data_IF_122895672815
#
_entry.id   IF_122895672815
#
_cell.length_a   1.000
_cell.length_b   1.000
_cell.length_c   1.000
_cell.angle_alpha   90.00
_cell.angle_beta   90.00
_cell.angle_gamma   90.00
#
_symmetry.space_group_name_H-M   'P 1'
#
loop_
_entity.id
_entity.type
_entity.pdbx_description
1 polymer ?
#
# COMPACT_ATOMS: atom_id res chain seq x y z
N UNK A 1 -10.49 -3.08 -21.38
CA UNK A 1 -11.73 -3.44 -20.59
C UNK A 1 -10.63 -3.26 -19.25
N UNK A 2 -10.21 -3.79 -19.04
CA UNK A 2 -8.94 -3.92 -17.77
C UNK A 2 -8.32 -2.51 -16.93
N UNK A 3 -7.55 -2.10 -18.01
CA UNK A 3 -7.18 -0.64 -17.85
C UNK A 3 -8.31 0.67 -16.86
N UNK A 4 -9.51 0.57 -17.69
CA UNK A 4 -10.56 1.02 -17.37
C UNK A 4 -11.21 0.57 -16.21
N UNK A 5 -11.34 -0.34 -15.47
CA UNK A 5 -11.56 -0.94 -14.00
C UNK A 5 -10.41 -0.91 -13.28
N UNK A 6 -9.47 -0.40 -13.54
CA UNK A 6 -7.77 -0.45 -12.90
C UNK A 6 -8.22 1.37 -12.32
N UNK A 7 -8.53 1.72 -13.64
CA UNK A 7 -8.38 3.32 -13.45
C UNK A 7 -9.57 3.92 -12.53
N UNK A 8 -10.92 2.85 -12.50
CA UNK A 8 -12.28 3.11 -11.66
C UNK A 8 -12.10 2.63 -10.04
N UNK A 9 -11.12 1.33 -9.92
CA UNK A 9 -10.82 1.11 -8.86
C UNK A 9 -9.90 1.74 -8.03
N UNK A 10 -8.75 2.26 -8.85
CA UNK A 10 -8.02 3.27 -8.53
C UNK A 10 -8.52 4.82 -7.68
N UNK A 11 -9.50 5.31 -8.26
CA UNK A 11 -10.73 6.43 -8.19
C UNK A 11 -11.40 5.58 -6.89
N UNK A 12 -11.98 4.52 -6.62
CA UNK A 12 -12.62 4.51 -5.87
C UNK A 12 -11.88 4.67 -4.12
N UNK A 13 -10.86 3.22 -4.50
CA UNK A 13 -9.44 3.43 -3.27
C UNK A 13 -9.12 4.81 -2.95
N UNK A 14 -8.74 5.97 -3.70
CA UNK A 14 -8.14 7.20 -3.28
C UNK A 14 -9.42 7.96 -2.75
N UNK A 15 -10.79 7.86 -3.30
CA UNK A 15 -11.27 8.20 -2.70
C UNK A 15 -11.92 8.08 -1.07
N UNK A 16 -12.30 6.80 -1.09
CA UNK A 16 -12.34 6.06 0.28
C UNK A 16 -11.38 6.41 1.24
N UNK A 17 -10.15 6.80 1.06
CA UNK A 17 -8.74 7.02 1.96
C UNK A 17 -8.87 8.26 2.00
N UNK A 18 -9.65 9.39 1.42
CA UNK A 18 -9.38 10.39 1.63
C UNK A 18 -10.97 10.60 2.41
N UNK A 19 -12.10 9.97 1.79
CA UNK A 19 -12.94 10.50 3.25
C UNK A 19 -12.66 9.43 4.60
N UNK A 20 -12.06 8.69 4.30
CA UNK A 20 -11.87 7.89 5.97
C UNK A 20 -11.03 8.88 6.61
N UNK A 21 -10.02 9.43 6.09
CA UNK A 21 -8.93 10.24 6.37
C UNK A 21 -9.84 11.93 7.27
N UNK A 22 -10.30 12.09 6.37
CA UNK A 22 -11.38 13.51 6.84
C UNK A 22 -12.46 13.13 8.25
N UNK A 23 -13.00 11.72 8.07
CA UNK A 23 -14.24 11.76 8.74
C UNK A 23 -13.68 10.69 10.27
N UNK A 24 -11.88 11.04 10.48
CA UNK A 24 -11.45 10.22 11.48
C UNK A 24 -10.98 11.46 12.48
N UNK A 25 -12.83 11.43 13.33
CA UNK A 25 -12.61 12.54 14.54
C UNK A 25 -11.51 11.64 15.48
N UNK A 26 -11.19 12.74 16.98
CA UNK A 26 -10.19 12.33 17.79
C UNK A 26 -10.70 10.93 18.69
N UNK A 27 -9.48 10.30 19.00
CA UNK A 27 -9.99 8.96 19.87
C UNK A 27 -10.65 7.39 19.30
N UNK A 28 -11.35 7.30 19.52
CA UNK A 28 -12.10 5.78 19.26
C UNK A 28 -13.07 6.16 17.58
N UNK A 29 -13.18 7.53 17.15
CA UNK A 29 -13.91 7.70 15.79
C UNK A 29 -12.84 7.39 15.32
N UNK A 30 -11.15 7.27 15.13
CA UNK A 30 -10.11 6.61 14.23
C UNK A 30 -10.48 5.40 13.56
N UNK A 31 -11.02 4.53 14.54
CA UNK A 31 -11.21 2.88 14.13
C UNK A 31 -11.56 2.30 12.97
N UNK A 32 -12.71 3.41 12.24
CA UNK A 32 -12.91 3.00 11.32
C UNK A 32 -12.31 3.23 9.95
N UNK A 33 -11.49 4.54 9.87
CA UNK A 33 -10.08 4.85 9.13
C UNK A 33 -9.43 3.66 9.36
N UNK A 34 -8.62 3.18 10.61
CA UNK A 34 -7.58 2.22 10.53
C UNK A 34 -8.49 0.61 10.10
N UNK A 35 -9.73 0.30 9.77
CA UNK A 35 -10.58 -0.59 9.20
C UNK A 35 -10.35 -0.44 8.37
N UNK A 36 -10.46 0.96 7.28
CA UNK A 36 -10.10 1.19 5.79
C UNK A 36 -9.16 0.58 5.32
N UNK A 37 -7.68 1.16 6.59
CA UNK A 37 -6.13 0.90 5.73
C UNK A 37 -5.80 -0.65 6.19
N UNK A 38 -6.67 -0.86 6.98
CA UNK A 38 -6.28 -2.70 7.57
C UNK A 38 -6.92 -3.58 6.02
N UNK A 39 -8.19 -2.82 5.08
CA UNK A 39 -8.33 -3.57 4.25
C UNK A 39 -7.90 -3.29 3.13
N UNK A 40 -7.30 -2.08 3.07
CA UNK A 40 -6.65 -1.72 1.52
C UNK A 40 -5.14 -2.74 1.89
N UNK A 41 -4.78 -2.86 3.27
CA UNK A 41 -3.56 -3.88 3.85
C UNK A 41 -3.63 -5.45 3.15
N UNK A 42 -4.82 -5.95 3.35
CA UNK A 42 -5.26 -7.19 3.12
C UNK A 42 -5.64 -6.91 1.62
N UNK A 43 -5.92 -6.23 1.01
CA UNK A 43 -6.20 -6.47 -0.26
C UNK A 43 -4.57 -6.29 -0.79
N UNK A 44 -3.54 -5.63 -0.20
CA UNK A 44 -2.24 -5.55 -0.88
C UNK A 44 -1.50 -7.02 -0.63
N UNK A 45 -1.44 -7.14 0.60
CA UNK A 45 -0.90 -8.34 0.82
C UNK A 45 -1.41 -9.52 -0.20
N UNK A 46 -2.60 -9.78 -0.53
CA UNK A 46 -3.33 -10.87 -1.03
C UNK A 46 -2.96 -10.51 -2.49
N UNK A 47 -2.92 -9.48 -3.05
CA UNK A 47 -2.49 -9.14 -4.76
C UNK A 47 -0.83 -9.40 -4.53
N UNK A 48 -0.31 -8.83 -3.86
CA UNK A 48 1.34 -8.49 -4.28
C UNK A 48 1.40 -10.29 -4.15
N UNK A 49 0.89 -11.03 -2.79
CA UNK A 49 1.18 -12.69 -3.13
C UNK A 49 0.67 -13.32 -4.08
N UNK A 50 -0.17 -12.87 -4.77
CA UNK A 50 -0.68 -13.33 -6.01
C UNK A 50 0.22 -13.50 -7.74
N UNK A 51 0.81 -11.87 -7.49
CA UNK A 51 1.59 -11.53 -8.31
C UNK A 51 2.96 -12.40 -8.23
N UNK A 52 3.32 -11.94 -7.19
CA UNK A 52 5.36 -12.82 -6.69
C UNK A 52 5.33 -14.35 -6.58
N UNK A 53 3.57 -14.81 -6.60
CA UNK A 53 3.62 -16.16 -6.59
C UNK A 53 5.42 -17.07 -5.09
N UNK A 54 5.44 -16.28 -4.53
CA UNK A 54 6.41 -16.84 -3.70
C UNK A 54 6.22 -18.26 -3.14
N UNK A 55 7.54 -18.71 -3.14
CA UNK A 55 7.23 -20.60 -2.86
C UNK A 55 6.96 -20.96 -1.58
N UNK A 56 6.72 -19.83 -0.87
CA UNK A 56 5.91 -20.16 0.85
C UNK A 56 4.59 -19.30 0.84
N UNK A 57 4.01 -19.48 -0.37
CA UNK A 57 2.77 -18.32 -0.39
C UNK A 57 2.05 -18.13 1.06
N UNK A 58 1.68 -19.30 2.06
CA UNK A 58 0.66 -19.17 2.77
C UNK A 58 1.40 -18.47 3.56
N UNK A 59 2.88 -18.66 4.28
CA UNK A 59 3.44 -18.39 5.21
C UNK A 59 3.96 -17.36 5.15
N UNK A 60 3.81 -16.25 3.64
CA UNK A 60 4.04 -14.86 3.17
C UNK A 60 2.86 -14.76 3.72
N UNK A 61 1.83 -14.88 3.74
CA UNK A 61 0.82 -14.00 3.63
C UNK A 61 0.17 -14.27 4.77
N UNK A 62 0.33 -14.77 5.31
CA UNK A 62 0.51 -15.23 7.37
C UNK A 62 1.09 -13.96 7.83
N UNK A 63 2.74 -14.19 7.57
CA UNK A 63 3.00 -13.22 8.28
C UNK A 63 2.34 -11.57 7.86
N UNK A 64 2.44 -11.49 6.34
CA UNK A 64 1.71 -9.91 5.71
C UNK A 64 0.86 -9.50 6.74
N UNK A 65 -0.51 -10.65 6.69
CA UNK A 65 -1.58 -10.00 7.76
C UNK A 65 -1.40 -9.79 9.02
N UNK A 66 -0.49 -10.99 9.98
CA UNK A 66 -0.33 -10.22 11.46
C UNK A 66 0.57 -9.23 11.48
N UNK A 67 1.58 -8.69 10.47
CA UNK A 67 2.03 -7.45 10.56
C UNK A 67 1.26 -6.19 10.30
N UNK A 68 -0.09 -6.39 9.22
CA UNK A 68 -0.77 -4.95 9.26
C UNK A 68 -1.29 -5.20 10.62
N UNK A 69 -1.97 -6.31 11.14
CA UNK A 69 -2.76 -6.33 12.41
C UNK A 69 -1.88 -5.42 13.69
N UNK A 70 -0.80 -5.83 13.83
CA UNK A 70 0.66 -5.68 15.12
C UNK A 70 1.00 -3.86 14.46
N UNK A 71 0.86 -3.41 12.55
CA UNK A 71 1.09 -1.92 12.33
C UNK A 71 0.17 -1.20 12.84
N UNK A 72 -1.07 -1.44 12.02
CA UNK A 72 -2.63 -0.72 13.06
C UNK A 72 -2.73 -0.68 14.07
N UNK A 73 -2.82 -1.99 15.31
CA UNK A 73 -2.83 -1.54 16.07
C UNK A 73 -1.60 -0.45 17.32
N UNK A 74 -0.75 -0.57 16.76
CA UNK A 74 0.87 0.37 16.78
C UNK A 74 0.67 1.93 16.87
N UNK A 75 -0.17 1.84 15.59
CA UNK A 75 -1.00 3.23 15.15
C UNK A 75 -1.36 3.64 15.66
N UNK A 76 -2.95 2.79 16.46
CA UNK A 76 -3.82 3.24 16.97
C UNK A 76 -3.78 3.30 18.62
N UNK A 77 -3.42 2.69 19.18
CA UNK A 77 -3.37 2.13 20.74
C UNK A 77 -2.43 3.73 21.38
N UNK A 78 -1.30 3.42 20.61
CA UNK A 78 -0.26 4.82 21.64
C UNK A 78 -0.77 6.00 22.27
N UNK A 79 -0.99 6.59 22.64
CA UNK A 79 -1.22 7.67 23.86
C UNK A 79 -0.44 9.27 22.49
N UNK A 80 0.54 8.93 22.06
CA UNK A 80 1.53 10.03 21.32
C UNK A 80 1.29 9.09 20.19
N UNK A 81 1.28 10.53 18.88
CA UNK A 81 1.52 9.90 17.75
C UNK A 81 3.00 9.83 17.14
N UNK A 82 3.37 8.60 16.67
CA UNK A 82 5.09 8.35 16.69
C UNK A 82 5.15 7.22 15.82
N UNK A 83 6.37 6.87 14.90
CA UNK A 83 7.11 6.01 13.96
C UNK A 83 7.37 4.65 15.14
N UNK A 84 7.57 5.33 15.92
CA UNK A 84 8.43 4.22 16.69
C UNK A 84 7.53 2.56 17.02
N UNK A 85 6.45 2.85 17.17
CA UNK A 85 5.32 1.55 17.19
C UNK A 85 5.90 0.88 15.78
N UNK A 86 5.57 1.63 14.60
CA UNK A 86 5.88 0.89 13.50
C UNK A 86 7.03 0.51 13.17
N UNK A 87 8.34 1.00 13.28
CA UNK A 87 9.74 0.32 13.41
C UNK A 87 9.94 -0.74 14.07
N UNK A 88 9.07 -0.92 15.22
CA UNK A 88 9.58 -2.20 16.32
C UNK A 88 8.44 -3.33 15.33
N UNK A 89 7.38 -2.80 15.13
CA UNK A 89 6.53 -3.68 14.29
C UNK A 89 7.21 -4.02 12.91
N UNK A 90 7.74 -3.81 12.00
CA UNK A 90 8.72 -3.82 11.10
C UNK A 90 9.74 -4.65 11.63
N UNK A 91 10.80 -4.47 12.42
CA UNK A 91 11.79 -5.32 13.22
C UNK A 91 11.29 -6.65 13.55
N UNK A 92 10.07 -6.65 14.59
CA UNK A 92 9.71 -7.87 14.93
C UNK A 92 8.88 -8.79 13.57
N UNK A 93 8.30 -7.69 12.30
CA UNK A 93 8.07 -8.79 11.38
C UNK A 93 8.92 -9.12 10.76
N UNK A 94 10.63 -8.68 10.56
CA UNK A 94 11.80 -9.26 9.96
C UNK A 94 12.27 -10.30 10.38
N UNK A 95 12.36 -10.16 12.17
CA UNK A 95 12.79 -11.86 12.80
C UNK A 95 11.80 -13.06 12.25
N UNK A 96 10.56 -12.52 12.47
CA UNK A 96 8.90 -13.43 12.28
C UNK A 96 9.42 -13.89 10.67
N UNK A 97 9.96 -13.39 10.09
CA UNK A 97 9.82 -13.68 8.77
C UNK A 97 10.95 -14.42 8.66
N UNK A 98 12.18 -14.31 9.11
CA UNK A 98 13.30 -14.99 8.92
C UNK A 98 13.02 -16.47 9.97
N UNK A 99 12.41 -16.38 11.18
CA UNK A 99 12.25 -17.59 12.07
C UNK A 99 11.14 -18.56 10.84
N UNK A 100 9.95 -18.11 10.41
CA UNK A 100 9.22 -18.89 9.52
C UNK A 100 10.00 -19.70 8.72
N UNK A 101 11.15 -18.93 8.28
CA UNK A 101 12.04 -19.74 6.74
C UNK A 101 12.52 -21.03 7.65
N UNK A 102 13.72 -20.67 8.74
CA UNK A 102 14.17 -21.35 9.64
C UNK A 102 13.25 -22.87 9.52
N UNK A 103 11.90 -22.48 10.10
CA UNK A 103 11.05 -23.60 10.71
C UNK A 103 10.53 -24.33 9.62
N UNK A 104 10.58 -23.87 7.86
CA UNK A 104 9.66 -24.73 6.79
C UNK A 104 10.14 -25.98 6.41
N UNK A 105 9.89 -26.87 6.56
CA UNK A 105 10.41 -28.47 5.82
C UNK A 105 10.89 -28.57 4.56
N UNK A 106 10.42 -27.10 3.39
CA UNK A 106 11.03 -27.67 2.71
C UNK A 106 11.81 -26.60 1.77
N UNK A 107 12.46 -27.20 0.56
CA UNK A 107 12.68 -26.24 -0.45
C UNK A 107 13.81 -24.62 0.27
N UNK A 108 14.91 -25.27 0.62
CA UNK A 108 16.11 -24.28 1.33
C UNK A 108 16.99 -23.29 0.06
N UNK A 109 16.68 -24.05 -1.01
CA UNK A 109 17.26 -22.99 -2.28
C UNK A 109 16.18 -21.94 -2.68
N UNK A 110 15.13 -21.76 -2.52
CA UNK A 110 14.55 -20.17 -2.73
C UNK A 110 14.29 -19.61 -1.05
N UNK A 111 14.76 -19.62 -0.06
CA UNK A 111 14.47 -18.57 1.04
C UNK A 111 15.29 -17.29 0.83
N UNK A 112 15.76 -16.80 -0.02
CA UNK A 112 16.21 -15.84 -0.43
C UNK A 112 14.56 -15.25 -1.33
N UNK A 113 14.68 -15.91 -2.08
CA UNK A 113 13.69 -15.12 -2.76
C UNK A 113 12.07 -14.96 -2.23
N UNK A 114 11.77 -16.30 -0.59
CA UNK A 114 10.48 -16.04 -0.14
C UNK A 114 10.65 -15.13 0.95
N UNK A 115 11.89 -15.06 1.64
CA UNK A 115 11.84 -13.75 2.22
C UNK A 115 12.15 -12.46 1.86
N UNK A 116 13.00 -11.92 0.42
CA UNK A 116 13.06 -10.41 -0.69
C UNK A 116 11.01 -10.47 -0.49
N UNK A 117 10.47 -11.17 -0.93
CA UNK A 117 8.84 -11.19 -1.06
C UNK A 117 8.00 -11.00 0.14
N UNK A 118 8.67 -11.51 1.40
CA UNK A 118 7.85 -11.41 2.73
C UNK A 118 8.32 -9.65 2.91
N UNK A 119 9.49 -9.52 2.83
CA UNK A 119 9.88 -7.49 3.04
C UNK A 119 9.15 -7.37 2.62
N UNK A 120 9.24 -7.14 0.64
CA UNK A 120 8.50 -6.29 0.10
C UNK A 120 7.24 -5.89 0.59
N UNK A 121 6.11 -7.31 0.56
CA UNK A 121 4.77 -7.34 1.70
C UNK A 121 4.95 -6.38 2.53
N UNK A 122 5.96 -6.78 3.60
CA UNK A 122 5.71 -6.14 4.94
C UNK A 122 6.19 -4.55 4.90
N UNK A 123 7.06 -4.19 4.33
CA UNK A 123 7.08 -2.70 3.93
C UNK A 123 6.37 -2.15 3.66
N UNK A 124 5.37 -2.40 2.66
CA UNK A 124 4.20 -2.07 2.28
C UNK A 124 3.36 -2.02 2.70
N UNK A 125 2.86 -2.77 3.77
CA UNK A 125 1.89 -2.82 4.67
C UNK A 125 2.01 -1.85 5.66
N UNK A 126 3.60 -1.98 6.50
CA UNK A 126 4.04 -0.99 7.18
C UNK A 126 3.64 0.82 6.93
N UNK A 127 3.76 1.17 5.40
CA UNK A 127 4.10 1.79 4.50
C UNK A 127 2.82 2.49 5.19
N UNK A 128 1.43 1.42 4.38
CA UNK A 128 0.26 1.99 4.80
C UNK A 128 -0.40 2.45 6.24
N UNK A 129 0.02 1.84 7.25
CA UNK A 129 0.03 2.19 8.84
C UNK A 129 0.72 3.48 8.91
N UNK A 130 1.55 4.35 8.14
CA UNK A 130 1.64 5.72 8.54
C UNK A 130 0.99 6.40 8.18
N UNK A 131 -0.30 6.22 7.26
CA UNK A 131 -1.39 6.71 7.20
C UNK A 131 -2.59 7.23 8.58
N UNK A 132 -2.72 6.27 9.34
CA UNK A 132 -2.87 6.21 10.44
C UNK A 132 -2.30 6.86 11.35
N UNK A 133 -0.66 7.00 11.54
CA UNK A 133 -0.11 7.93 12.11
C UNK A 133 -0.02 9.34 11.68
N UNK A 134 -0.01 9.82 10.90
CA UNK A 134 -0.31 10.58 9.86
C UNK A 134 -1.49 11.35 10.22
N UNK A 135 -2.73 11.11 10.51
CA UNK A 135 -3.86 11.28 10.78
C UNK A 135 -4.27 12.20 12.38
N UNK A 136 -3.23 11.74 12.95
CA UNK A 136 -2.71 11.86 14.21
C UNK A 136 -2.25 13.58 14.55
N UNK A 137 -1.28 13.89 13.65
CA UNK A 137 -0.55 14.70 13.52
C UNK A 137 -1.24 16.64 12.67
N UNK A 138 -1.11 17.39 13.18
CA UNK A 138 -0.97 18.56 13.03
C UNK A 138 -0.94 18.77 11.32
N UNK A 139 -1.77 19.01 10.36
CA UNK A 139 -1.29 18.98 9.12
C UNK A 139 -1.65 18.06 8.30
N UNK A 140 -1.10 16.55 8.82
CA UNK A 140 -1.39 15.37 8.64
C UNK A 140 -2.82 14.82 7.96
N UNK A 141 -3.89 15.05 8.07
CA UNK A 141 -5.07 14.92 6.93
C UNK A 141 -4.40 15.63 5.60
N UNK A 142 -4.51 17.01 5.47
CA UNK A 142 -3.58 17.45 4.93
C UNK A 142 -2.89 17.05 3.74
N UNK A 143 -1.65 16.50 4.13
CA UNK A 143 -0.82 15.97 3.97
C UNK A 143 -1.67 14.39 3.01
N UNK A 144 -2.25 13.74 3.83
CA UNK A 144 -3.02 13.02 3.64
C UNK A 144 -3.93 12.96 1.74
N UNK A 145 -4.53 13.85 2.22
CA UNK A 145 -5.32 14.62 1.15
C UNK A 145 -4.73 14.61 -0.17
N UNK A 146 -3.39 15.60 0.24
CA UNK A 146 -2.90 15.90 -1.29
C UNK A 146 -2.23 14.49 -1.93
N UNK A 147 -1.34 14.11 -1.20
CA UNK A 147 -0.47 12.59 -1.17
C UNK A 147 -1.47 11.52 -1.88
N UNK A 148 -2.80 11.48 -1.84
CA UNK A 148 -3.58 10.23 -2.12
C UNK A 148 -4.54 11.23 -3.43
N UNK A 149 -5.24 12.30 -3.49
CA UNK A 149 -5.57 12.64 -4.59
C UNK A 149 -4.49 12.59 -5.63
N UNK A 150 -3.18 13.43 -5.28
CA UNK A 150 -2.02 13.27 -6.90
C UNK A 150 -2.07 11.60 -6.89
N UNK A 151 -1.69 11.07 -6.06
CA UNK A 151 -1.54 9.32 -6.45
C UNK A 151 -2.65 9.02 -7.47
N UNK A 152 -4.23 9.30 -6.66
CA UNK A 152 -5.52 8.43 -7.37
C UNK A 152 -5.42 8.89 -8.93
N UNK A 153 -4.94 10.99 -9.22
CA UNK A 153 -5.22 11.23 -10.21
C UNK A 153 -4.27 10.39 -11.04
N UNK A 154 -2.63 10.50 -10.45
CA UNK A 154 -1.89 9.96 -11.36
C UNK A 154 -2.19 8.76 -11.90
N UNK A 155 -2.61 7.84 -11.33
CA UNK A 155 -3.08 6.27 -11.46
C UNK A 155 -4.22 6.19 -12.24
N UNK A 156 -5.05 7.49 -11.83
CA UNK A 156 -6.20 6.98 -13.19
C UNK A 156 -6.33 7.33 -14.30
N UNK A 157 -5.24 8.69 -14.91
CA UNK A 157 -4.63 9.25 -16.15
C UNK A 157 -3.97 8.49 -16.65
N UNK A 158 -3.09 7.76 -15.83
CA UNK A 158 -1.99 6.73 -16.58
C UNK A 158 -2.95 5.87 -17.32
N UNK A 159 -4.12 4.71 -16.49
CA UNK A 159 -4.63 3.94 -16.97
C UNK A 159 -6.00 4.12 -18.27
N UNK A 160 -6.37 5.39 -17.88
CA UNK A 160 -6.69 6.17 -19.23
C UNK A 160 -6.25 6.31 -20.45
N UNK A 161 -5.32 6.51 -20.26
CA UNK A 161 -4.67 6.80 -21.61
C UNK A 161 -3.57 5.34 -21.80
N UNK A 162 -3.59 4.61 -21.14
CA UNK A 162 -3.56 3.22 -21.17
C UNK A 162 -4.50 2.48 -21.72
N UNK A 163 -5.47 2.92 -22.28
CA UNK A 163 -6.45 2.34 -22.51
C UNK A 163 -6.90 2.96 -23.89
N UNK A 164 -6.19 3.94 -24.29
CA UNK A 164 -6.71 4.56 -25.18
C UNK A 164 -5.56 4.62 -26.17
N UNK A 165 -4.16 4.94 -26.16
CA UNK A 165 -3.61 4.80 -26.35
C UNK A 165 -2.08 4.44 -25.71
N UNK A 166 -1.52 2.70 -25.66
CA UNK A 166 -1.11 1.43 -25.28
C UNK A 166 0.19 1.70 -25.82
N UNK A 167 0.88 2.44 -26.81
CA UNK A 167 1.73 2.84 -27.68
C UNK A 167 2.38 3.89 -27.49
N UNK A 168 3.40 4.46 -27.79
CA UNK A 168 4.81 2.81 -27.58
C UNK A 168 4.73 2.53 -26.42
N UNK A 169 4.86 1.37 -26.42
CA UNK A 169 5.37 0.16 -25.37
C UNK A 169 6.90 0.40 -25.18
N UNK A 170 6.95 0.38 -23.29
CA UNK A 170 7.96 0.31 -22.96
C UNK A 170 9.14 -0.80 -22.84
N UNK A 171 8.15 -1.83 -22.84
CA UNK A 171 8.79 -3.09 -23.13
C UNK A 171 7.60 -4.23 -23.94
N UNK A 172 7.94 -5.39 -24.93
CA UNK A 172 7.15 -5.97 -25.01
C UNK A 172 6.52 -6.78 -24.27
N UNK A 173 6.62 -7.22 -22.92
CA UNK A 173 6.21 -7.88 -22.46
C UNK A 173 5.32 -7.04 -21.34
N UNK A 174 5.14 -5.79 -21.23
CA UNK A 174 3.98 -4.82 -20.27
C UNK A 174 3.16 -4.26 -20.97
N UNK A 175 1.97 -4.75 -21.30
CA UNK A 175 0.80 -4.17 -21.75
C UNK A 175 0.60 -2.81 -21.39
N UNK A 176 1.37 -1.82 -20.82
CA UNK A 176 1.41 -0.26 -20.72
C UNK A 176 1.86 0.27 -21.36
N UNK A 177 1.70 1.82 -21.82
CA UNK A 177 2.46 2.67 -22.46
C UNK A 177 3.06 3.40 -22.33
N UNK A 178 4.37 4.31 -22.53
CA UNK A 178 5.09 4.66 -22.17
C UNK A 178 4.41 6.37 -22.27
N UNK A 179 3.43 6.80 -22.52
CA UNK A 179 2.04 7.84 -22.60
C UNK A 179 1.68 7.91 -21.30
N UNK A 180 1.58 6.77 -21.11
CA UNK A 180 0.12 6.43 -19.43
C UNK A 180 1.01 6.94 -18.59
N UNK A 181 2.65 6.71 -18.41
CA UNK A 181 3.42 6.68 -17.19
C UNK A 181 3.89 8.46 -17.36
N UNK A 182 4.42 8.83 -18.50
CA UNK A 182 4.62 10.25 -18.19
C UNK A 182 3.31 10.91 -18.23
N UNK A 183 2.12 11.09 -18.83
CA UNK A 183 0.88 12.08 -18.64
C UNK A 183 0.06 11.88 -17.16
N UNK A 184 0.44 10.56 -16.61
CA UNK A 184 -0.51 10.33 -15.41
C UNK A 184 0.43 10.31 -14.14
N UNK A 185 2.28 10.69 -14.36
CA UNK A 185 3.19 11.16 -13.60
C UNK A 185 2.45 12.43 -13.34
N UNK A 186 3.20 13.30 -13.99
CA UNK A 186 2.55 14.83 -14.84
C UNK A 186 1.02 15.29 -14.01
N UNK A 187 0.17 14.55 -14.44
CA UNK A 187 -0.94 15.11 -13.96
C UNK A 187 -1.05 14.61 -12.37
N UNK A 188 -0.51 14.15 -11.90
CA UNK A 188 -0.23 13.90 -10.58
C UNK A 188 0.70 14.88 -9.50
N UNK A 189 1.51 15.11 -9.92
CA UNK A 189 2.54 16.16 -9.61
C UNK A 189 1.49 17.48 -10.11
N UNK A 190 0.89 17.63 -11.28
CA UNK A 190 -0.01 19.12 -11.21
C UNK A 190 -0.95 19.16 -10.10
N UNK A 191 -1.85 17.99 -10.15
CA UNK A 191 -2.93 18.21 -8.91
C UNK A 191 -1.81 18.21 -7.37
N UNK A 192 -0.99 17.63 -7.12
CA UNK A 192 -0.48 17.84 -5.98
C UNK A 192 -0.13 19.75 -5.82
N UNK A 193 0.25 20.16 -6.75
CA UNK A 193 0.68 21.41 -6.86
C UNK A 193 -0.60 22.28 -6.99
N UNK A 194 -1.66 22.10 -7.35
CA UNK A 194 -2.71 23.21 -6.86
C UNK A 194 -3.58 22.57 -5.56
N UNK A 195 -3.17 21.32 -5.02
CA UNK A 195 -4.31 21.49 -3.49
C UNK A 195 -3.06 22.13 -2.82
N UNK A 196 -1.89 21.57 -2.69
CA UNK A 196 -0.84 21.64 -1.95
C UNK A 196 -0.75 23.41 -1.29
#
# INVERSE_FOLDING_TARGET
MISVAIAGFAALLGIGLVFGAETAGPGSARIPFAVVVFGVQALYVASWTKALRPPASPIVMAIGVLVALAADAGAVMPREAGLAPLAYVAAGGFVAAVLAQLVRPADRARVTESLGSTMLIMIGVVAFAMLIVLSRIPIGTQAIFVSLAAATVSLMVARLIDAVLPRPRLAPQVPRGAGGVVVGAMAGTFTAAVIG
#
